data_IF_536399155111
#
_entry.id   IF_536399155111
#
_cell.length_a   1.000
_cell.length_b   1.000
_cell.length_c   1.000
_cell.angle_alpha   90.00
_cell.angle_beta   90.00
_cell.angle_gamma   90.00
#
_symmetry.space_group_name_H-M   'P 1'
#
loop_
_entity.id
_entity.type
_entity.pdbx_description
1 polymer ?
#
# COMPACT_ATOMS: atom_id res chain seq x y z
N UNK A 1 20.75 -27.67 -70.22
CA UNK A 1 20.06 -27.85 -69.01
C UNK A 1 20.70 -27.85 -67.32
N UNK A 2 20.22 -26.84 -67.16
CA UNK A 2 19.62 -26.05 -65.46
C UNK A 2 20.24 -26.80 -64.60
N UNK A 3 20.88 -26.53 -63.53
CA UNK A 3 20.69 -26.57 -61.97
C UNK A 3 21.84 -25.93 -61.16
N UNK A 4 21.33 -24.95 -61.11
CA UNK A 4 20.84 -24.34 -60.02
C UNK A 4 21.34 -24.34 -58.41
N UNK A 5 22.21 -23.32 -57.97
CA UNK A 5 22.66 -22.85 -56.84
C UNK A 5 21.78 -23.03 -55.83
N UNK A 6 21.46 -23.52 -54.91
CA UNK A 6 20.53 -23.19 -53.59
C UNK A 6 21.34 -22.77 -52.70
N UNK A 7 21.14 -21.36 -52.55
CA UNK A 7 21.71 -20.35 -51.38
C UNK A 7 20.53 -20.28 -50.45
N UNK A 8 20.42 -20.90 -49.34
CA UNK A 8 19.92 -20.85 -48.24
C UNK A 8 20.27 -19.52 -47.69
N UNK A 9 18.95 -18.76 -47.79
CA UNK A 9 18.81 -17.17 -46.99
C UNK A 9 17.69 -17.33 -45.53
N UNK A 10 18.80 -17.46 -44.31
CA UNK A 10 18.16 -17.60 -43.10
C UNK A 10 17.59 -16.05 -42.52
N UNK A 11 16.39 -16.24 -42.77
CA UNK A 11 15.80 -14.74 -41.86
C UNK A 11 15.63 -14.89 -40.14
N UNK A 12 16.30 -13.85 -40.04
CA UNK A 12 16.64 -13.85 -38.39
C UNK A 12 15.21 -12.66 -38.25
N UNK A 13 14.03 -14.05 -37.42
CA UNK A 13 13.15 -13.41 -37.03
C UNK A 13 13.57 -12.51 -35.62
N UNK A 14 13.75 -10.87 -35.78
CA UNK A 14 14.01 -10.29 -34.36
C UNK A 14 12.88 -9.96 -33.59
N UNK A 15 12.35 -10.75 -32.80
CA UNK A 15 11.26 -9.98 -32.08
C UNK A 15 11.51 -8.78 -31.24
N UNK A 16 10.33 -7.85 -31.11
CA UNK A 16 10.89 -6.36 -30.88
C UNK A 16 10.61 -7.21 -29.14
N UNK A 17 11.50 -6.44 -28.35
CA UNK A 17 11.48 -6.39 -26.67
C UNK A 17 10.18 -5.31 -26.51
N UNK A 18 9.24 -5.77 -26.02
CA UNK A 18 8.15 -4.47 -25.49
C UNK A 18 8.82 -4.46 -24.18
N UNK A 19 9.58 -3.10 -23.94
CA UNK A 19 9.97 -2.34 -22.87
C UNK A 19 8.57 -1.30 -22.71
N UNK A 20 7.71 -2.06 -22.04
CA UNK A 20 6.68 -1.43 -21.69
C UNK A 20 6.42 -0.69 -20.26
N UNK A 21 6.93 -1.27 -19.63
CA UNK A 21 6.49 -1.57 -18.06
C UNK A 21 6.99 -0.20 -17.28
N UNK A 22 8.03 0.82 -17.65
CA UNK A 22 8.76 1.52 -17.28
C UNK A 22 7.85 2.66 -16.88
N UNK A 23 7.45 3.45 -17.39
CA UNK A 23 6.40 4.60 -16.96
C UNK A 23 5.42 4.60 -15.98
N UNK A 24 4.79 2.60 -15.90
CA UNK A 24 4.20 2.85 -14.43
C UNK A 24 4.73 2.62 -13.22
N UNK A 25 5.89 1.96 -13.62
CA UNK A 25 7.18 1.18 -12.12
C UNK A 25 7.85 3.23 -11.54
N UNK A 26 8.01 3.58 -12.62
CA UNK A 26 8.41 5.05 -12.66
C UNK A 26 7.46 5.84 -11.55
N UNK A 27 6.43 5.98 -12.04
CA UNK A 27 4.87 6.61 -11.68
C UNK A 27 4.86 6.00 -10.33
N UNK A 28 4.70 5.11 -9.77
CA UNK A 28 4.54 4.43 -8.60
C UNK A 28 6.00 4.61 -7.76
N UNK A 29 6.76 4.59 -8.23
CA UNK A 29 8.23 4.88 -7.23
C UNK A 29 8.23 6.44 -6.57
N UNK A 30 7.92 7.31 -7.50
CA UNK A 30 7.60 9.04 -7.45
C UNK A 30 6.49 9.02 -6.42
N UNK A 31 5.38 8.27 -6.50
CA UNK A 31 4.32 8.32 -5.37
C UNK A 31 4.97 7.94 -4.15
N UNK A 32 5.55 6.54 -4.09
CA UNK A 32 6.40 5.94 -3.01
C UNK A 32 6.88 6.91 -2.03
N UNK A 33 8.02 7.57 -2.84
CA UNK A 33 8.96 8.30 -2.54
C UNK A 33 8.60 9.87 -2.19
N UNK A 34 7.56 10.30 -2.30
CA UNK A 34 6.52 11.44 -1.85
C UNK A 34 5.57 11.30 -1.06
N UNK A 35 5.32 10.39 -0.70
CA UNK A 35 4.67 9.62 0.37
C UNK A 35 5.50 9.74 1.61
N UNK A 36 6.77 8.95 1.48
CA UNK A 36 7.00 8.61 2.58
C UNK A 36 8.33 10.05 3.46
N UNK A 37 8.49 10.42 2.37
CA UNK A 37 9.26 12.29 2.75
C UNK A 37 7.86 12.83 3.85
N UNK A 38 6.98 12.57 2.85
CA UNK A 38 5.74 13.54 3.63
C UNK A 38 5.25 12.73 4.88
N UNK A 39 5.50 11.62 5.11
CA UNK A 39 4.57 10.49 6.53
C UNK A 39 5.56 10.46 7.26
N UNK A 40 7.23 10.35 6.80
CA UNK A 40 8.37 10.45 7.96
C UNK A 40 9.42 11.50 8.49
N UNK A 41 9.30 12.26 7.49
CA UNK A 41 10.61 13.51 7.30
C UNK A 41 9.58 14.84 7.47
N UNK A 42 8.33 14.75 7.28
CA UNK A 42 7.97 16.09 7.14
C UNK A 42 7.23 17.05 8.18
N UNK A 43 7.79 17.90 8.77
CA UNK A 43 7.12 18.37 10.18
C UNK A 43 5.72 18.38 10.35
N UNK A 44 5.00 17.77 11.18
CA UNK A 44 3.54 17.59 11.16
C UNK A 44 2.50 18.82 10.80
N UNK A 45 2.82 20.59 10.85
CA UNK A 45 2.03 21.81 10.63
C UNK A 45 2.14 21.81 9.23
N UNK A 46 3.13 20.46 8.29
CA UNK A 46 3.14 21.07 7.18
C UNK A 46 2.41 19.82 6.26
N UNK A 47 1.77 18.36 6.72
CA UNK A 47 1.80 17.38 6.20
C UNK A 47 0.46 17.56 5.40
N UNK A 48 -0.98 18.33 5.99
CA UNK A 48 -1.73 18.11 5.45
C UNK A 48 -1.25 19.00 3.76
N UNK A 49 -1.50 20.13 4.12
CA UNK A 49 -0.92 20.55 2.40
C UNK A 49 -0.45 19.65 1.47
N UNK A 50 0.41 19.27 2.19
CA UNK A 50 1.58 18.26 1.05
C UNK A 50 1.15 16.83 0.78
N UNK A 51 -0.15 16.60 1.43
CA UNK A 51 -0.92 15.42 1.23
C UNK A 51 -2.19 16.10 0.52
N UNK A 52 -2.84 16.82 0.27
CA UNK A 52 -3.33 17.77 -0.43
C UNK A 52 -2.59 17.93 -2.15
N UNK A 53 -1.90 18.67 -2.10
CA UNK A 53 -0.78 18.09 -3.26
C UNK A 53 -0.62 17.29 -4.18
N UNK A 54 -0.38 16.17 -3.18
CA UNK A 54 0.13 14.44 -3.63
C UNK A 54 -0.95 13.47 -3.83
N UNK A 55 -2.18 13.94 -3.08
CA UNK A 55 -3.39 12.95 -3.57
C UNK A 55 -4.14 13.75 -5.09
N UNK A 56 -3.96 15.28 -5.18
CA UNK A 56 -3.82 15.48 -6.48
C UNK A 56 -3.23 14.84 -7.61
N UNK A 57 -1.84 14.87 -7.51
CA UNK A 57 -0.76 13.80 -8.33
C UNK A 57 -1.01 12.47 -8.74
N UNK A 58 -1.30 11.57 -7.56
CA UNK A 58 -2.20 10.44 -6.76
C UNK A 58 -2.83 9.68 -8.46
N UNK A 59 -4.43 10.94 -8.10
CA UNK A 59 -5.07 10.91 -8.78
C UNK A 59 -5.28 10.98 -10.56
N UNK A 60 -4.52 11.71 -10.52
CA UNK A 60 -3.82 12.11 -11.81
C UNK A 60 -3.31 10.55 -12.84
N UNK A 61 -2.02 10.00 -12.00
CA UNK A 61 -1.66 9.09 -12.11
C UNK A 61 -2.82 8.20 -12.30
N UNK A 62 -3.56 7.60 -11.17
CA UNK A 62 -4.39 6.39 -11.47
C UNK A 62 -5.61 6.96 -12.46
N UNK A 63 -5.81 7.74 -13.05
CA UNK A 63 -6.08 8.42 -14.56
C UNK A 63 -5.29 7.77 -15.60
N UNK A 64 -4.18 8.24 -15.57
CA UNK A 64 -3.33 7.24 -16.67
C UNK A 64 -3.23 6.78 -16.69
N UNK A 65 -3.43 5.67 -15.88
CA UNK A 65 -2.99 4.15 -15.75
C UNK A 65 -4.03 3.52 -15.27
N UNK A 66 -5.36 3.74 -16.07
CA UNK A 66 -6.54 3.09 -15.70
C UNK A 66 -6.46 1.69 -15.76
N UNK A 67 -7.27 1.01 -14.78
CA UNK A 67 -7.08 -0.92 -15.13
C UNK A 67 -6.29 -1.28 -14.63
N UNK A 68 -5.08 -0.47 -13.85
CA UNK A 68 -4.01 -1.29 -13.43
C UNK A 68 -4.35 -1.07 -11.49
N UNK A 69 -4.01 -2.02 -11.13
CA UNK A 69 -4.30 -1.68 -9.48
C UNK A 69 -3.12 -1.35 -8.66
N UNK A 70 -2.08 -0.50 -9.15
CA UNK A 70 -1.00 0.11 -8.47
C UNK A 70 -1.51 1.36 -7.82
N UNK A 71 -1.52 1.92 -9.09
CA UNK A 71 -2.06 3.55 -9.06
C UNK A 71 -3.20 3.39 -7.58
N UNK A 72 -4.36 2.62 -7.94
CA UNK A 72 -5.64 2.93 -7.35
C UNK A 72 -5.05 2.58 -5.81
N UNK A 73 -4.20 1.71 -5.61
CA UNK A 73 -3.48 1.02 -4.23
C UNK A 73 -2.69 2.89 -3.65
N UNK A 74 -1.95 3.20 -4.63
CA UNK A 74 -1.29 4.48 -4.37
C UNK A 74 -1.84 5.39 -3.66
N UNK A 75 -3.14 5.56 -4.90
CA UNK A 75 -3.76 6.92 -4.58
C UNK A 75 -5.12 6.35 -3.17
N UNK A 76 -5.26 5.26 -3.06
CA UNK A 76 -5.85 5.53 -1.83
C UNK A 76 -5.32 5.25 -0.32
N UNK A 77 -3.82 5.09 -0.20
CA UNK A 77 -2.89 5.10 0.84
C UNK A 77 -2.33 6.69 1.38
N UNK A 78 -2.38 7.79 -0.51
CA UNK A 78 -2.30 8.87 0.30
C UNK A 78 -3.65 9.61 0.40
N UNK A 79 -4.56 9.29 0.20
CA UNK A 79 -5.88 9.79 0.30
C UNK A 79 -6.48 9.41 1.57
N UNK A 80 -6.21 8.26 2.17
CA UNK A 80 -6.44 7.61 3.87
C UNK A 80 -5.66 8.61 4.48
N UNK A 81 -4.00 8.79 4.04
CA UNK A 81 -3.38 9.62 4.91
C UNK A 81 -3.45 11.08 4.95
N UNK A 82 -4.05 11.55 4.05
CA UNK A 82 -4.64 12.53 3.78
C UNK A 82 -5.83 13.05 4.98
N UNK A 83 -6.84 11.66 4.88
CA UNK A 83 -7.52 11.92 6.39
C UNK A 83 -7.11 11.93 7.66
N UNK A 84 -6.25 11.48 7.33
CA UNK A 84 -5.70 11.14 9.12
C UNK A 84 -5.06 12.85 9.43
N UNK A 85 -4.70 13.48 8.33
CA UNK A 85 -4.09 14.74 8.58
C UNK A 85 -5.09 15.95 9.01
N UNK A 86 -6.27 15.83 8.21
CA UNK A 86 -7.78 16.20 7.83
C UNK A 86 -8.18 16.18 9.29
N UNK A 87 -8.04 15.13 10.04
CA UNK A 87 -9.56 14.92 11.08
C UNK A 87 -11.36 15.45 10.86
N UNK A 88 -11.72 15.38 11.76
CA UNK A 88 -13.00 15.91 11.37
C UNK A 88 -14.00 15.37 10.36
N UNK A 89 -15.02 15.56 10.14
CA UNK A 89 -15.83 15.09 8.81
C UNK A 89 -15.16 15.00 7.66
N UNK A 90 -14.18 16.05 7.17
CA UNK A 90 -13.52 15.66 6.06
C UNK A 90 -12.47 14.78 5.74
N UNK A 91 -12.36 13.89 7.01
CA UNK A 91 -11.55 12.94 7.88
C UNK A 91 -12.71 11.33 6.68
N UNK A 92 -13.69 11.38 7.12
CA UNK A 92 -14.40 10.26 6.77
C UNK A 92 -14.66 10.24 5.48
N UNK A 93 -15.48 11.33 4.81
CA UNK A 93 -14.88 11.44 3.27
C UNK A 93 -13.85 10.87 2.48
N UNK A 94 -12.54 11.38 3.35
CA UNK A 94 -12.13 10.72 2.41
C UNK A 94 -12.00 9.30 2.21
N UNK A 95 -11.79 8.67 3.59
CA UNK A 95 -11.59 7.67 4.20
C UNK A 95 -12.73 6.61 2.85
N UNK A 96 -13.40 6.82 3.00
CA UNK A 96 -14.85 6.11 1.98
C UNK A 96 -14.57 6.56 0.76
N UNK A 97 -13.32 7.46 -0.06
CA UNK A 97 -13.04 7.43 -1.08
C UNK A 97 -11.63 6.51 -1.04
N UNK A 98 -11.04 6.20 -0.55
CA UNK A 98 -10.00 5.30 -0.28
C UNK A 98 -10.75 3.93 -0.45
N UNK A 99 -11.22 3.61 0.51
CA UNK A 99 -12.22 2.58 0.70
C UNK A 99 -12.69 2.15 -0.54
N UNK A 100 -13.25 2.95 -1.75
CA UNK A 100 -13.79 2.70 -2.51
C UNK A 100 -12.62 2.20 -4.15
N UNK A 101 -11.33 3.02 -3.99
CA UNK A 101 -10.23 2.76 -4.37
C UNK A 101 -9.73 1.30 -4.20
N UNK A 102 -9.78 0.88 -2.88
CA UNK A 102 -9.19 -0.10 -2.88
C UNK A 102 -9.85 -1.54 -3.15
N UNK A 103 -11.01 -1.35 -2.74
CA UNK A 103 -12.05 -2.31 -3.55
C UNK A 103 -11.74 -2.51 -5.04
N UNK A 104 -11.81 -1.50 -5.42
CA UNK A 104 -11.89 -1.60 -7.27
C UNK A 104 -10.18 -2.10 -7.56
N UNK A 105 -9.10 -1.67 -6.47
CA UNK A 105 -7.63 -2.30 -6.47
C UNK A 105 -7.97 -4.28 -6.51
N UNK A 106 -8.58 -4.28 -5.44
CA UNK A 106 -8.81 -5.90 -5.39
C UNK A 106 -9.70 -6.78 -6.36
N UNK A 107 -10.28 -5.88 -7.04
CA UNK A 107 -11.08 -6.36 -7.70
C UNK A 107 -10.49 -6.51 -9.20
N UNK A 108 -9.55 -5.59 -9.36
CA UNK A 108 -8.47 -5.60 -10.98
C UNK A 108 -7.56 -6.75 -10.43
N UNK A 109 -6.75 -7.00 -9.32
CA UNK A 109 -5.65 -7.97 -8.97
C UNK A 109 -4.90 -7.78 -7.51
N UNK A 110 -6.09 -7.61 -6.76
CA UNK A 110 -5.71 -7.99 -5.16
C UNK A 110 -4.32 -8.62 -4.99
N UNK A 111 -3.67 -9.19 -5.47
CA UNK A 111 -2.01 -9.73 -4.89
C UNK A 111 -1.11 -8.39 -5.73
N UNK A 112 -1.87 -7.14 -5.90
CA UNK A 112 -0.61 -6.29 -6.75
C UNK A 112 -0.32 -5.33 -5.49
N UNK A 113 1.60 -5.54 -5.48
CA UNK A 113 2.09 -4.58 -4.65
C UNK A 113 2.10 -5.42 -3.22
N UNK A 114 2.19 -6.82 -3.27
CA UNK A 114 2.09 -7.58 -2.39
C UNK A 114 1.16 -8.17 -1.63
N UNK A 115 -0.27 -7.35 -1.93
CA UNK A 115 -1.83 -7.18 -1.32
C UNK A 115 -1.49 -6.39 -0.47
N UNK A 116 -1.10 -5.57 -1.06
CA UNK A 116 -1.02 -4.45 0.04
C UNK A 116 -2.70 -3.51 0.16
N UNK A 117 -3.25 -3.37 -0.95
CA UNK A 117 -4.86 -2.77 -0.59
C UNK A 117 -5.63 -4.07 -0.02
N UNK A 118 -5.17 -4.96 1.06
CA UNK A 118 -5.89 -5.53 1.69
C UNK A 118 -5.77 -5.30 2.97
N UNK A 119 -4.26 -4.80 3.50
CA UNK A 119 -4.33 -4.21 4.84
C UNK A 119 -4.38 -2.83 4.56
N UNK A 120 -4.24 -2.51 3.57
CA UNK A 120 -4.72 -0.72 3.99
C UNK A 120 -6.77 -0.44 4.16
N UNK A 121 -6.94 -1.51 3.11
CA UNK A 121 -8.29 -1.53 3.77
C UNK A 121 -8.43 -1.91 4.90
N UNK A 122 -8.09 -2.78 5.53
CA UNK A 122 -8.39 -2.98 7.23
C UNK A 122 -8.31 -2.51 7.96
N UNK A 123 -7.21 -1.84 7.77
CA UNK A 123 -6.63 -0.14 9.00
C UNK A 123 -8.18 0.67 8.58
N UNK A 124 -8.76 0.55 7.49
CA UNK A 124 -9.83 1.43 7.44
C UNK A 124 -11.04 1.25 8.14
N UNK A 125 -11.35 -0.43 8.03
CA UNK A 125 -12.55 -1.05 8.93
C UNK A 125 -12.38 -0.61 10.45
N UNK A 126 -10.71 -0.97 11.05
CA UNK A 126 -10.65 -1.09 12.35
C UNK A 126 -10.42 0.07 12.76
N UNK A 127 -10.13 1.67 12.07
CA UNK A 127 -9.96 2.91 12.64
C UNK A 127 -11.24 3.55 12.22
N UNK A 128 -12.31 3.50 11.27
CA UNK A 128 -13.28 4.42 10.90
C UNK A 128 -14.18 4.21 12.05
N UNK A 129 -15.12 4.84 12.39
CA UNK A 129 -15.93 4.47 13.72
C UNK A 129 -17.65 3.83 12.59
N UNK A 130 -17.93 2.89 12.86
CA UNK A 130 -18.80 2.04 12.44
C UNK A 130 -20.19 2.92 12.34
N UNK A 131 -21.24 2.09 11.85
CA UNK A 131 -22.72 2.34 11.58
C UNK A 131 -22.90 2.96 12.81
N UNK A 132 -24.21 4.24 12.81
CA UNK A 132 -24.70 4.77 11.65
C UNK A 132 -23.26 5.86 11.02
N UNK A 133 -22.65 6.41 11.36
CA UNK A 133 -21.53 7.55 11.54
C UNK A 133 -20.06 7.03 9.86
N UNK A 134 -19.76 5.98 10.46
CA UNK A 134 -19.46 5.43 8.76
C UNK A 134 -19.07 3.86 8.92
N UNK A 135 -18.19 3.13 8.58
CA UNK A 135 -18.24 1.68 7.78
C UNK A 135 -17.24 1.12 8.72
N UNK A 136 -16.55 1.10 9.69
CA UNK A 136 -16.29 0.59 10.63
C UNK A 136 -16.70 -1.20 10.88
N UNK A 137 -15.68 -1.52 10.37
CA UNK A 137 -16.36 -2.93 11.14
C UNK A 137 -14.97 -4.12 11.30
N UNK A 138 -14.94 -4.21 12.66
CA UNK A 138 -13.50 -4.99 12.96
C UNK A 138 -13.40 -5.93 12.71
N UNK A 139 -14.56 -7.18 12.56
CA UNK A 139 -14.75 -8.37 12.07
C UNK A 139 -13.42 -8.60 10.45
N UNK A 140 -14.85 -7.60 9.54
CA UNK A 140 -14.28 -7.34 8.22
C UNK A 140 -12.62 -7.02 8.18
N UNK A 141 -12.19 -6.11 9.68
CA UNK A 141 -10.65 -6.05 8.94
C UNK A 141 -9.69 -6.99 9.46
N UNK A 142 -9.98 -7.63 10.33
CA UNK A 142 -8.94 -9.07 10.37
C UNK A 142 -9.26 -10.02 9.54
N UNK A 143 -10.29 -10.49 8.68
CA UNK A 143 -10.14 -10.91 7.58
C UNK A 143 -9.13 -10.69 6.51
N UNK A 144 -9.61 -9.61 6.05
CA UNK A 144 -8.56 -8.77 4.86
C UNK A 144 -6.56 -8.41 5.74
N UNK A 145 -6.76 -8.60 7.25
CA UNK A 145 -5.34 -9.05 7.58
C UNK A 145 -4.93 -9.98 7.64
N UNK A 146 -5.94 -10.91 8.08
CA UNK A 146 -5.43 -12.59 7.44
C UNK A 146 -5.22 -12.89 6.12
N UNK A 147 -6.06 -12.43 5.17
CA UNK A 147 -6.08 -12.31 3.96
C UNK A 147 -4.44 -11.51 3.07
N UNK A 148 -3.98 -10.45 4.11
CA UNK A 148 -2.87 -9.49 3.54
C UNK A 148 -1.56 -10.69 3.98
N UNK A 149 -1.60 -11.22 5.26
CA UNK A 149 -0.57 -11.49 5.98
C UNK A 149 -0.54 -13.29 4.99
N UNK A 150 -1.45 -13.26 4.22
CA UNK A 150 -1.26 -14.41 3.51
C UNK A 150 -0.58 -14.66 2.40
N UNK A 151 -0.79 -13.30 1.31
CA UNK A 151 -0.21 -13.35 0.36
C UNK A 151 1.27 -12.68 0.98
N UNK A 152 1.61 -12.03 2.19
CA UNK A 152 2.97 -11.39 2.42
C UNK A 152 2.84 -11.68 3.70
N UNK A 153 3.31 -13.40 4.35
CA UNK A 153 3.77 -12.96 5.58
C UNK A 153 4.51 -12.60 6.24
N UNK A 154 5.97 -12.23 5.46
CA UNK A 154 7.15 -12.02 5.85
C UNK A 154 7.09 -10.44 5.98
N UNK A 155 6.03 -9.54 5.65
CA UNK A 155 6.01 -8.10 5.21
C UNK A 155 6.41 -7.27 6.29
N UNK A 156 7.12 -6.05 6.26
CA UNK A 156 6.95 -5.45 7.72
C UNK A 156 5.42 -4.10 7.61
N UNK A 157 5.02 -4.33 6.60
CA UNK A 157 3.27 -3.82 6.88
C UNK A 157 2.24 -4.80 7.01
N UNK A 158 1.94 -5.49 6.28
CA UNK A 158 0.92 -6.74 7.05
C UNK A 158 1.21 -6.93 8.53
N UNK A 159 2.00 -7.52 8.76
CA UNK A 159 2.63 -7.66 10.11
C UNK A 159 2.08 -6.53 11.46
N UNK A 160 2.90 -5.71 10.71
CA UNK A 160 2.09 -4.27 11.83
C UNK A 160 1.41 -4.21 12.35
N UNK A 161 0.37 -4.12 10.98
CA UNK A 161 -1.48 -3.90 10.86
C UNK A 161 -1.81 -4.81 11.56
N UNK A 162 -1.43 -6.15 11.26
CA UNK A 162 -2.36 -7.12 11.92
C UNK A 162 -1.80 -6.92 13.86
N UNK A 163 -0.97 -6.37 14.17
CA UNK A 163 -0.45 -6.10 15.46
C UNK A 163 -1.12 -5.02 15.84
N UNK A 164 -0.95 -3.80 15.22
CA UNK A 164 -1.96 -2.96 15.64
C UNK A 164 -3.49 -2.87 16.14
N UNK A 165 -4.25 -3.98 14.94
CA UNK A 165 -5.17 -4.20 15.12
C UNK A 165 -5.61 -5.38 16.37
N UNK A 166 -5.19 -6.02 16.52
CA UNK A 166 -4.82 -6.99 18.04
C UNK A 166 -5.08 -5.95 19.33
N UNK A 167 -3.70 -5.09 19.23
CA UNK A 167 -4.05 -4.06 20.30
C UNK A 167 -5.24 -3.66 20.17
N UNK A 168 -5.94 -2.72 19.10
CA UNK A 168 -6.82 -2.19 18.99
C UNK A 168 -8.20 -2.97 19.51
N UNK A 169 -8.32 -3.94 19.39
CA UNK A 169 -9.34 -4.96 19.86
C UNK A 169 -8.85 -5.54 21.19
N UNK A 170 -7.93 -5.14 21.77
CA UNK A 170 -7.61 -5.60 23.49
C UNK A 170 -7.33 -7.11 23.11
N UNK A 171 -6.27 -8.08 22.23
CA UNK A 171 -5.90 -8.70 21.91
C UNK A 171 -4.51 -8.86 21.83
N UNK A 172 -3.72 -7.49 22.89
CA UNK A 172 -2.71 -7.31 22.52
C UNK A 172 -1.54 -8.05 22.97
N UNK A 173 -1.97 -9.11 23.85
CA UNK A 173 -0.91 -9.97 24.29
C UNK A 173 -0.67 -11.11 22.91
N UNK A 174 -1.21 -11.30 21.63
CA UNK A 174 -1.33 -11.99 20.59
C UNK A 174 -0.47 -11.14 19.65
N UNK A 175 0.12 -9.61 20.13
CA UNK A 175 0.45 -8.46 19.12
C UNK A 175 1.84 -8.82 18.66
N UNK A 176 3.29 -9.53 19.85
CA UNK A 176 4.24 -9.45 20.07
C UNK A 176 4.94 -10.38 19.16
N UNK A 177 4.19 -11.14 18.34
CA UNK A 177 5.57 -12.45 17.08
C UNK A 177 4.81 -11.46 15.97
N UNK A 178 4.32 -10.75 15.58
CA UNK A 178 3.89 -10.06 14.92
C UNK A 178 4.80 -9.16 14.73
N UNK A 179 4.87 -8.29 15.92
CA UNK A 179 5.92 -7.20 15.81
C UNK A 179 7.26 -7.44 15.67
N UNK A 180 7.68 -8.64 16.44
CA UNK A 180 8.68 -9.09 15.58
C UNK A 180 9.18 -9.58 14.56
N UNK A 181 8.11 -9.93 13.79
CA UNK A 181 8.45 -10.52 12.45
C UNK A 181 8.18 -8.93 11.81
N UNK A 182 7.62 -7.82 11.45
CA UNK A 182 8.09 -6.81 11.35
C UNK A 182 9.25 -6.40 11.46
N UNK A 183 9.73 -6.67 12.44
CA UNK A 183 10.85 -5.98 12.92
C UNK A 183 11.90 -6.79 11.70
N UNK A 184 11.83 -7.92 12.23
CA UNK A 184 12.84 -8.91 11.20
C UNK A 184 12.73 -9.01 9.75
N UNK A 185 11.63 -8.24 8.99
CA UNK A 185 11.12 -8.36 7.87
C UNK A 185 12.71 -7.61 6.73
N UNK A 186 12.62 -8.18 5.58
CA UNK A 186 13.86 -7.91 4.57
C UNK A 186 13.61 -6.32 4.34
N UNK A 187 14.67 -5.60 3.91
CA UNK A 187 14.38 -3.91 3.85
C UNK A 187 13.91 -4.02 2.32
N UNK A 188 13.25 -3.22 1.68
CA UNK A 188 12.59 -3.07 0.76
C UNK A 188 13.63 -1.84 -0.21
N UNK A 189 14.13 -2.41 -1.15
CA UNK A 189 15.01 -0.98 -2.03
C UNK A 189 14.16 0.07 -2.67
N UNK A 190 15.09 1.10 -2.12
CA UNK A 190 14.51 2.28 -2.59
C UNK A 190 13.38 2.68 -1.35
N UNK A 191 12.79 2.33 -0.48
CA UNK A 191 11.97 2.35 0.45
C UNK A 191 12.05 2.30 1.81
N UNK A 192 13.92 2.74 1.90
CA UNK A 192 14.70 3.10 2.79
C UNK A 192 13.99 4.57 4.48
N UNK A 193 13.32 5.00 4.08
CA UNK A 193 12.86 5.73 4.60
C UNK A 193 11.47 5.32 5.58
N UNK A 194 10.73 4.99 4.34
CA UNK A 194 9.46 4.36 4.62
C UNK A 194 9.58 2.78 5.75
N UNK A 195 10.93 2.01 5.54
CA UNK A 195 11.13 1.13 6.48
C UNK A 195 11.63 1.65 7.97
N UNK A 196 12.26 2.13 7.86
CA UNK A 196 12.36 3.47 9.15
C UNK A 196 11.70 3.79 9.71
N UNK A 197 11.20 4.61 9.49
CA UNK A 197 9.80 4.89 9.77
C UNK A 197 8.88 4.16 10.09
N UNK A 198 8.50 2.91 9.83
CA UNK A 198 7.81 1.51 10.07
C UNK A 198 8.48 1.21 11.13
N UNK A 199 9.80 0.87 11.05
CA UNK A 199 10.24 0.39 12.20
C UNK A 199 10.19 0.84 13.71
N UNK A 200 10.60 2.13 13.79
CA UNK A 200 10.19 2.72 14.53
C UNK A 200 8.78 2.91 15.34
N UNK A 201 7.61 2.77 14.89
CA UNK A 201 6.39 2.44 14.66
C UNK A 201 6.52 1.24 15.08
N UNK A 202 6.89 0.57 14.75
CA UNK A 202 7.08 -1.12 15.50
C UNK A 202 7.18 -1.20 16.46
N UNK A 203 8.47 -0.44 17.07
CA UNK A 203 9.22 -0.50 18.25
C UNK A 203 8.11 0.30 19.06
N UNK A 204 7.69 1.08 19.00
CA UNK A 204 6.48 1.88 19.96
C UNK A 204 5.52 1.39 19.92
N UNK A 205 4.87 0.37 19.54
CA UNK A 205 3.99 -0.33 19.41
C UNK A 205 4.22 -1.99 20.67
N UNK A 206 4.95 -2.06 20.15
CA UNK A 206 6.20 -3.40 21.44
C UNK A 206 6.12 -3.05 22.70
N UNK A 207 7.06 -1.81 22.68
CA UNK A 207 6.80 -1.22 24.15
C UNK A 207 5.47 -1.11 24.64
N UNK A 208 4.36 -0.51 23.80
CA UNK A 208 3.00 -0.48 24.24
C UNK A 208 2.50 -1.64 25.03
N UNK A 209 2.73 -2.92 23.94
CA UNK A 209 2.30 -4.07 24.36
C UNK A 209 2.88 -4.95 25.53
N UNK A 210 4.64 -4.90 25.76
CA UNK A 210 4.98 -5.32 26.78
C UNK A 210 4.57 -4.32 28.02
N UNK A 211 3.58 -3.73 28.10
CA UNK A 211 3.76 -2.77 29.12
C UNK A 211 2.07 -2.94 29.97
N UNK A 212 1.33 -3.65 28.68
CA UNK A 212 0.22 -4.11 29.17
C UNK A 212 0.03 -5.42 30.62
#
# INVERSE_FOLDING_TARGET
MKLLATLLLTAACVLPFSLRAAPLDDAITELQRDWEVIRYQTPESARLKRFEALSAKAHGVSQTFAGHSEPLVWEGIIVSSLANEKGGLGALSLAKQAKAMYEQAIALRGDALDGSAYGSLAVLYYKVPGWPLGFGDKARAEELLKKALSVNPTGIDPNYFYADYLVEVGRGAEATPYLERALAAPPRPGREVADTGRREEVRQLLAKVKAL
#
